data_IF_181418693747
#
_entry.id   IF_181418693747
#
_cell.length_a   1.000
_cell.length_b   1.000
_cell.length_c   1.000
_cell.angle_alpha   90.00
_cell.angle_beta   90.00
_cell.angle_gamma   90.00
#
_symmetry.space_group_name_H-M   'P 1'
#
loop_
_entity.id
_entity.type
_entity.pdbx_description
1 polymer ?
#
# COMPACT_ATOMS: atom_id res chain seq x y z
N UNK A 1 4.42 -13.38 -5.15
CA UNK A 1 3.84 -11.86 -5.02
C UNK A 1 4.82 -11.56 -3.92
N UNK A 2 5.35 -10.52 -3.18
CA UNK A 2 6.41 -9.82 -2.64
C UNK A 2 5.66 -8.91 -1.38
N UNK A 3 5.39 -9.07 -0.51
CA UNK A 3 4.81 -8.42 0.25
C UNK A 3 5.63 -7.63 1.40
N UNK A 4 5.22 -5.83 1.50
CA UNK A 4 5.76 -5.53 1.98
C UNK A 4 5.09 -3.79 2.67
N UNK A 5 5.10 -3.54 3.82
CA UNK A 5 4.64 -2.27 4.40
C UNK A 5 4.65 -1.02 3.59
N UNK A 6 4.08 -0.01 3.19
CA UNK A 6 4.21 0.43 2.13
C UNK A 6 3.51 2.25 2.32
N UNK A 7 2.30 2.36 3.61
CA UNK A 7 2.16 3.44 4.34
C UNK A 7 2.32 3.32 5.60
N UNK A 8 3.54 2.53 6.36
CA UNK A 8 4.03 2.39 7.67
C UNK A 8 5.37 1.90 7.57
N UNK A 9 6.01 2.48 8.43
CA UNK A 9 7.20 2.81 9.00
C UNK A 9 7.55 1.50 10.08
N UNK A 10 8.78 0.25 9.82
CA UNK A 10 8.83 -0.28 10.72
C UNK A 10 10.77 -0.75 11.12
N UNK A 11 10.51 -0.01 12.58
CA UNK A 11 12.33 0.49 13.12
C UNK A 11 12.98 -0.42 12.65
N UNK A 12 12.59 -2.38 12.35
CA UNK A 12 13.34 -3.32 12.31
C UNK A 12 13.88 -3.77 11.41
N UNK A 13 13.51 -3.04 9.97
CA UNK A 13 13.59 -3.07 8.95
C UNK A 13 15.23 -2.50 8.39
N UNK A 14 16.24 -2.99 7.30
CA UNK A 14 17.20 -2.61 7.32
C UNK A 14 17.80 -1.34 6.26
N UNK A 15 16.52 -0.89 6.21
CA UNK A 15 16.54 0.37 5.56
C UNK A 15 15.84 1.69 6.09
N UNK A 16 15.22 1.01 7.91
CA UNK A 16 14.41 2.13 8.67
C UNK A 16 15.50 3.32 8.97
N UNK A 17 16.82 3.29 8.90
CA UNK A 17 17.29 4.71 9.36
C UNK A 17 17.10 5.84 7.89
N UNK A 18 16.55 5.25 6.66
CA UNK A 18 16.76 6.13 5.50
C UNK A 18 15.17 7.41 5.89
N UNK A 19 14.37 6.94 6.44
CA UNK A 19 13.41 7.49 7.02
C UNK A 19 13.80 8.79 7.88
N UNK A 20 12.91 9.62 7.61
CA UNK A 20 13.37 11.36 7.90
C UNK A 20 12.11 11.69 9.53
N UNK A 21 12.51 12.44 10.56
CA UNK A 21 11.59 12.15 11.25
C UNK A 21 10.89 13.08 10.95
N UNK A 22 10.27 13.74 10.31
CA UNK A 22 9.39 14.53 9.38
C UNK A 22 8.42 13.29 7.99
N UNK A 23 8.85 12.51 8.19
CA UNK A 23 7.89 11.56 7.62
C UNK A 23 7.33 10.36 8.38
N UNK A 24 7.68 10.68 10.02
CA UNK A 24 6.88 10.44 10.59
C UNK A 24 5.70 10.75 11.10
N UNK A 25 4.61 9.80 11.10
CA UNK A 25 3.30 9.79 12.15
C UNK A 25 3.07 9.60 13.24
N UNK A 26 1.75 9.24 13.41
CA UNK A 26 1.51 8.59 15.03
C UNK A 26 1.87 6.66 14.34
N UNK A 27 1.68 6.34 15.83
CA UNK A 27 1.49 4.84 15.75
C UNK A 27 0.53 3.97 15.53
N UNK A 28 0.58 3.00 14.76
CA UNK A 28 -0.21 2.08 14.38
C UNK A 28 -1.23 1.33 15.56
N UNK A 29 -2.29 1.39 15.83
CA UNK A 29 -3.17 0.76 16.17
C UNK A 29 -2.55 -0.58 16.44
N UNK A 30 -2.52 -1.30 17.99
CA UNK A 30 -1.84 -2.68 17.45
C UNK A 30 -0.18 -2.95 17.47
N UNK A 31 -0.24 -2.05 17.02
CA UNK A 31 1.95 -1.98 16.41
C UNK A 31 2.93 -0.76 16.80
N UNK A 32 3.32 -0.85 18.73
CA UNK A 32 2.99 0.43 19.04
C UNK A 32 4.79 1.11 18.43
N UNK A 33 5.70 0.54 17.68
CA UNK A 33 6.94 0.67 17.64
C UNK A 33 6.49 0.81 15.80
N UNK A 34 5.63 0.62 15.25
CA UNK A 34 5.79 1.10 13.51
C UNK A 34 4.56 2.57 13.76
N UNK A 35 4.87 3.12 12.78
CA UNK A 35 4.46 4.64 12.69
C UNK A 35 3.52 4.62 11.07
N UNK A 36 2.42 5.34 10.73
CA UNK A 36 2.38 5.61 9.94
C UNK A 36 3.36 7.13 9.21
N UNK A 37 3.52 6.39 7.89
CA UNK A 37 4.50 7.78 7.04
C UNK A 37 3.89 8.74 6.31
N UNK A 38 4.27 9.82 5.73
CA UNK A 38 3.73 10.62 4.57
C UNK A 38 4.50 10.31 3.36
N UNK A 39 3.14 9.81 2.99
CA UNK A 39 2.94 8.94 1.37
C UNK A 39 3.06 10.24 0.49
N UNK A 40 3.25 11.29 0.81
CA UNK A 40 3.39 12.68 -0.19
C UNK A 40 5.04 12.51 -0.15
N UNK A 41 5.86 12.32 1.02
CA UNK A 41 6.89 12.79 1.42
C UNK A 41 8.08 12.01 0.06
N UNK A 42 8.93 12.85 -0.62
CA UNK A 42 9.94 12.14 -1.36
C UNK A 42 10.28 11.66 -1.29
N UNK A 43 11.13 11.56 0.29
CA UNK A 43 12.03 10.89 0.86
C UNK A 43 11.68 9.14 0.82
N UNK A 44 9.91 9.60 1.27
CA UNK A 44 9.07 8.03 1.54
C UNK A 44 8.99 7.60 0.26
N UNK A 45 8.83 7.85 -1.04
CA UNK A 45 8.65 7.88 -2.13
C UNK A 45 9.86 7.14 -2.58
N UNK A 46 11.20 7.49 -2.31
CA UNK A 46 12.81 7.16 -3.01
C UNK A 46 12.64 5.82 -2.05
N UNK A 47 12.58 5.63 -1.00
CA UNK A 47 12.66 4.07 -0.25
C UNK A 47 11.63 3.31 -0.64
N UNK A 48 10.42 3.72 -1.41
CA UNK A 48 8.99 2.56 -1.93
C UNK A 48 10.09 2.31 -3.03
N UNK A 49 10.37 3.08 -3.69
CA UNK A 49 10.96 3.10 -4.71
C UNK A 49 12.52 1.66 -5.05
N UNK A 50 13.33 1.87 -3.82
CA UNK A 50 14.03 1.12 -3.76
C UNK A 50 13.50 -0.29 -3.19
N UNK A 51 12.73 -0.66 -2.39
CA UNK A 51 11.99 -1.44 -1.78
C UNK A 51 11.59 -2.37 -3.01
N UNK A 52 10.85 -1.61 -4.39
CA UNK A 52 9.94 -2.30 -5.94
C UNK A 52 11.30 -2.78 -6.26
N UNK A 53 12.44 -1.94 -6.45
CA UNK A 53 13.80 -2.20 -7.20
C UNK A 53 14.38 -3.38 -6.47
N UNK A 54 14.50 -3.96 -5.38
CA UNK A 54 14.82 -5.20 -4.46
C UNK A 54 14.06 -6.32 -4.81
N UNK A 55 12.56 -5.74 -4.80
CA UNK A 55 11.62 -6.61 -5.53
C UNK A 55 11.81 -7.03 -7.20
N UNK A 56 11.94 -6.52 -7.84
CA UNK A 56 12.32 -6.54 -9.13
C UNK A 56 13.94 -7.60 -8.76
N UNK A 57 14.71 -7.63 -8.26
CA UNK A 57 16.01 -8.10 -8.12
C UNK A 57 15.96 -9.54 -8.17
N UNK A 58 15.06 -9.53 -7.31
CA UNK A 58 14.81 -10.74 -6.39
C UNK A 58 13.74 -11.39 -7.52
N UNK A 59 13.10 -11.46 -8.15
CA UNK A 59 12.26 -11.76 -9.49
C UNK A 59 10.78 -11.91 -8.64
N UNK A 60 10.74 -10.48 -8.15
CA UNK A 60 9.19 -11.15 -8.02
C UNK A 60 8.19 -10.76 -8.79
N UNK A 61 6.91 -11.29 -9.39
CA UNK A 61 6.22 -11.51 -10.26
C UNK A 61 5.12 -9.81 -9.98
N UNK A 62 4.95 -9.87 -8.40
CA UNK A 62 3.91 -8.80 -8.29
C UNK A 62 4.30 -8.57 -6.74
N UNK A 63 3.61 -7.05 -6.76
CA UNK A 63 3.39 -6.57 -5.13
C UNK A 63 2.78 -6.74 -4.22
N UNK A 64 2.45 -6.66 -2.78
CA UNK A 64 1.53 -6.58 -2.15
C UNK A 64 2.15 -5.48 -1.09
N UNK A 65 1.72 -4.15 -1.84
CA UNK A 65 2.12 -2.97 -0.52
C UNK A 65 1.01 -2.60 0.54
N UNK A 66 1.01 -2.78 1.76
CA UNK A 66 0.71 -2.57 3.33
C UNK A 66 0.42 -1.51 3.32
N UNK A 67 -0.66 -1.29 4.40
CA UNK A 67 -1.14 -0.02 5.21
C UNK A 67 -1.48 1.27 3.70
N UNK A 68 -2.26 1.06 2.61
CA UNK A 68 -2.04 2.41 1.83
C UNK A 68 -3.66 3.22 2.37
N UNK A 69 -4.37 2.48 2.90
CA UNK A 69 -4.89 3.16 4.09
C UNK A 69 -5.52 4.19 5.50
N UNK A 70 -4.08 4.72 5.26
CA UNK A 70 -3.72 5.52 6.40
C UNK A 70 -4.82 6.50 6.56
N UNK A 71 -5.34 7.06 5.59
CA UNK A 71 -6.38 7.49 5.66
C UNK A 71 -7.50 7.88 6.27
N UNK A 72 -7.72 6.60 6.84
CA UNK A 72 -9.18 5.57 7.42
C UNK A 72 -8.84 5.89 8.76
N UNK A 73 -7.35 5.91 9.24
CA UNK A 73 -6.55 6.00 10.51
C UNK A 73 -6.39 7.45 11.14
N UNK A 74 -6.34 7.37 12.57
CA UNK A 74 -5.82 8.70 13.49
C UNK A 74 -4.52 8.91 13.20
N UNK A 75 -3.50 8.33 11.88
CA UNK A 75 -2.54 8.62 11.33
C UNK A 75 -0.93 10.07 11.99
N UNK A 76 -1.89 11.23 12.36
CA UNK A 76 -0.84 12.12 12.79
C UNK A 76 -0.62 13.12 11.30
N UNK A 77 -0.90 12.55 9.79
CA UNK A 77 -0.08 13.57 9.50
C UNK A 77 -1.30 14.35 8.18
N UNK A 78 -2.68 14.03 8.26
CA UNK A 78 -3.50 14.50 7.63
C UNK A 78 -3.69 13.82 6.37
N UNK A 79 -3.14 12.79 6.20
CA UNK A 79 -3.54 11.96 4.86
C UNK A 79 -4.89 11.56 4.44
N UNK A 80 -5.28 12.13 3.16
CA UNK A 80 -6.38 11.90 2.74
C UNK A 80 -6.47 10.50 1.61
N UNK A 81 -7.81 10.04 0.89
CA UNK A 81 -7.85 9.51 0.22
C UNK A 81 -7.04 9.85 -1.47
N UNK A 82 -7.23 11.04 -1.78
CA UNK A 82 -6.53 11.55 -2.77
C UNK A 82 -4.90 11.25 -3.01
N UNK A 83 -4.08 11.54 -1.83
CA UNK A 83 -3.17 10.99 -1.04
C UNK A 83 -2.62 9.56 -1.54
N UNK A 84 -4.00 8.74 -1.16
CA UNK A 84 -3.32 7.12 -1.35
C UNK A 84 -3.90 7.04 -2.87
N UNK A 85 -4.43 7.24 -3.68
CA UNK A 85 -4.93 7.32 -4.31
C UNK A 85 -3.25 7.46 -5.44
N UNK A 86 -3.09 8.81 -4.83
CA UNK A 86 -2.04 9.62 -6.26
C UNK A 86 -0.76 8.29 -5.76
N UNK A 87 -0.70 7.76 -4.57
CA UNK A 87 0.69 7.01 -3.76
C UNK A 87 0.49 5.50 -4.73
N UNK A 88 -1.00 5.21 -4.59
CA UNK A 88 -0.93 3.82 -4.81
C UNK A 88 -0.91 3.94 -6.65
N UNK A 89 -1.13 4.87 -7.46
CA UNK A 89 -0.46 5.29 -8.87
C UNK A 89 0.93 5.22 -8.74
N UNK A 90 1.16 5.77 -8.05
CA UNK A 90 3.28 5.48 -8.20
C UNK A 90 3.91 4.60 -7.72
N UNK A 91 3.34 4.17 -6.78
CA UNK A 91 4.02 2.48 -6.42
C UNK A 91 3.17 1.59 -7.84
N UNK A 92 2.55 1.62 -8.37
CA UNK A 92 2.02 0.89 -9.58
C UNK A 92 2.67 1.19 -11.25
N UNK A 93 3.61 2.67 -11.04
CA UNK A 93 4.18 2.91 -11.80
C UNK A 93 5.31 2.55 -11.86
N UNK A 94 5.82 1.92 -10.70
CA UNK A 94 7.22 1.97 -10.24
C UNK A 94 7.65 0.04 -10.55
N UNK A 95 6.47 -0.49 -10.01
CA UNK A 95 6.66 -1.77 -10.44
C UNK A 95 6.29 -2.30 -12.14
N UNK A 96 5.79 -1.69 -12.71
CA UNK A 96 5.64 -2.00 -13.95
C UNK A 96 6.83 -1.54 -14.84
N UNK A 97 7.62 -0.46 -14.38
CA UNK A 97 9.22 -0.80 -14.75
C UNK A 97 9.66 -1.62 -14.50
N UNK A 98 9.58 -2.80 -13.74
CA UNK A 98 9.90 -3.77 -13.46
C UNK A 98 9.27 -5.15 -13.81
N UNK A 99 7.86 -5.11 -14.63
CA UNK A 99 7.43 -5.71 -15.42
C UNK A 99 6.35 -6.43 -14.34
N UNK A 100 6.47 -5.92 -12.77
CA UNK A 100 5.52 -6.28 -11.67
C UNK A 100 4.21 -5.83 -11.70
N UNK A 101 3.10 -6.75 -11.58
CA UNK A 101 1.95 -6.77 -10.75
C UNK A 101 1.66 -6.22 -9.48
N UNK A 102 0.92 -5.20 -9.42
CA UNK A 102 0.20 -4.52 -8.07
C UNK A 102 -1.17 -4.62 -7.43
N UNK A 103 -1.09 -5.04 -6.11
CA UNK A 103 -2.85 -5.25 -5.89
C UNK A 103 -2.80 -4.01 -4.84
N UNK A 104 -4.13 -3.72 -4.82
CA UNK A 104 -5.16 -2.91 -3.62
C UNK A 104 -4.64 -3.79 -2.18
N UNK A 105 -4.09 -3.11 -1.27
CA UNK A 105 -4.58 -3.82 0.34
C UNK A 105 -5.79 -3.44 0.55
N UNK A 106 -6.99 -3.83 1.14
CA UNK A 106 -7.50 -3.08 1.79
C UNK A 106 -8.45 -1.57 0.99
N UNK A 107 -8.08 -0.84 1.61
CA UNK A 107 -8.97 0.62 1.07
C UNK A 107 -10.41 0.67 0.17
N UNK A 108 -10.87 0.06 0.70
CA UNK A 108 -12.00 -0.57 0.08
C UNK A 108 -12.72 0.50 -0.35
N UNK A 109 -12.89 2.11 0.09
CA UNK A 109 -13.48 2.83 -0.80
C UNK A 109 -12.87 3.86 -1.77
N UNK A 110 -11.58 3.38 -1.74
CA UNK A 110 -10.97 3.71 -3.05
C UNK A 110 -10.78 2.88 -4.43
N UNK A 111 -11.39 2.10 -4.17
CA UNK A 111 -11.01 0.30 -5.02
C UNK A 111 -11.89 1.36 -6.73
N UNK A 112 -12.79 1.81 -6.45
CA UNK A 112 -13.59 2.72 -7.55
C UNK A 112 -12.50 3.14 -8.65
N UNK A 113 -11.82 3.86 -7.81
CA UNK A 113 -10.51 5.31 -8.53
C UNK A 113 -8.95 4.05 -8.88
N UNK A 114 -9.17 3.03 -8.55
CA UNK A 114 -7.70 2.56 -8.67
C UNK A 114 -8.01 1.21 -9.64
N UNK A 115 -9.12 0.49 -9.41
CA UNK A 115 -9.22 -0.37 -10.19
C UNK A 115 -8.81 -0.87 -11.38
N UNK A 116 -8.65 0.37 -12.52
CA UNK A 116 -8.44 0.25 -13.80
C UNK A 116 -6.76 0.30 -13.60
N UNK A 117 -5.83 1.01 -12.28
CA UNK A 117 -4.46 0.78 -12.32
C UNK A 117 -4.07 -0.26 -11.89
N UNK A 118 -4.60 -0.99 -10.80
CA UNK A 118 -3.95 -1.94 -9.87
C UNK A 118 -4.67 -3.34 -10.84
N UNK A 119 -3.57 -4.35 -10.51
CA UNK A 119 -4.04 -5.86 -11.17
C UNK A 119 -4.93 -7.08 -10.68
N UNK A 120 -4.95 -6.73 -9.24
CA UNK A 120 -5.66 -7.56 -7.99
C UNK A 120 -5.93 -6.41 -7.09
N UNK A 121 -6.69 -7.04 -5.93
CA UNK A 121 -7.15 -7.17 -4.73
C UNK A 121 -6.26 -8.09 -3.44
N UNK A 122 -6.20 -7.65 -2.08
CA UNK A 122 -5.57 -8.59 -1.02
C UNK A 122 -6.78 -7.84 -0.20
N UNK A 123 -8.37 -8.38 0.34
CA UNK A 123 -8.48 -8.02 1.63
C UNK A 123 -8.33 -8.83 2.39
N UNK A 124 -8.53 -8.41 3.81
CA UNK A 124 -8.66 -8.75 5.01
C UNK A 124 -9.89 -8.98 5.26
N UNK A 125 -10.73 -9.88 6.25
CA UNK A 125 -11.64 -10.02 6.43
C UNK A 125 -13.39 -9.21 6.08
N UNK A 126 -13.28 -9.48 5.11
CA UNK A 126 -14.57 -8.78 4.32
C UNK A 126 -15.49 -9.13 4.49
N UNK A 127 -15.68 -10.63 4.83
CA UNK A 127 -16.91 -11.78 5.44
C UNK A 127 -16.92 -11.21 6.98
N UNK A 128 -16.38 -11.21 7.77
CA UNK A 128 -16.37 -10.75 9.22
C UNK A 128 -17.27 -9.13 9.39
N UNK A 129 -16.67 -7.65 8.46
CA UNK A 129 -17.07 -6.92 8.76
C UNK A 129 -18.19 -6.51 7.36
N UNK A 130 -18.58 -7.50 6.54
CA UNK A 130 -19.77 -7.52 5.39
C UNK A 130 -19.58 -6.33 4.52
N UNK A 131 -17.82 -6.42 4.36
CA UNK A 131 -17.23 -5.15 3.01
C UNK A 131 -17.52 -6.16 1.53
N UNK A 132 -17.64 -7.19 1.25
CA UNK A 132 -17.16 -7.78 0.29
C UNK A 132 -17.36 -7.72 -1.09
N UNK A 133 -18.89 -6.65 -1.05
CA UNK A 133 -19.23 -6.05 -1.95
C UNK A 133 -19.00 -4.98 -2.22
N UNK A 134 -17.96 -3.95 -1.54
CA UNK A 134 -17.06 -2.99 -2.06
C UNK A 134 -15.68 -3.61 -2.93
N UNK A 135 -15.57 -4.53 -2.80
CA UNK A 135 -14.51 -5.64 -3.93
C UNK A 135 -15.18 -6.12 -5.18
N UNK A 136 -16.29 -5.67 -5.32
CA UNK A 136 -17.23 -6.78 -6.50
C UNK A 136 -16.43 -5.58 -8.03
N UNK A 137 -15.93 -4.30 -7.63
CA UNK A 137 -15.24 -4.02 -9.07
C UNK A 137 -14.28 -4.66 -9.48
N UNK A 138 -13.35 -5.18 -8.59
CA UNK A 138 -12.48 -6.02 -9.62
C UNK A 138 -12.85 -7.33 -10.14
N UNK A 139 -13.82 -7.87 -9.36
CA UNK A 139 -14.43 -9.21 -9.75
C UNK A 139 -15.22 -8.90 -11.64
N UNK A 140 -16.21 -7.90 -11.51
CA UNK A 140 -16.33 -7.08 -12.73
C UNK A 140 -15.48 -6.59 -13.95
N UNK A 141 -14.01 -6.35 -13.20
CA UNK A 141 -13.13 -6.32 -14.28
C UNK A 141 -11.95 -7.48 -14.88
N UNK A 142 -12.77 -8.30 -14.54
CA UNK A 142 -12.03 -9.74 -14.11
C UNK A 142 -10.40 -9.97 -13.59
N UNK A 143 -10.57 -9.26 -12.66
CA UNK A 143 -9.32 -9.09 -11.82
C UNK A 143 -9.69 -10.14 -10.67
N UNK A 144 -8.56 -10.50 -9.61
CA UNK A 144 -8.88 -11.55 -8.83
C UNK A 144 -9.01 -10.45 -7.70
N UNK A 145 -9.37 -11.25 -6.42
CA UNK A 145 -9.81 -10.63 -5.08
C UNK A 145 -8.86 -11.88 -4.12
N UNK A 146 -7.73 -11.68 -4.06
CA UNK A 146 -7.14 -12.60 -2.88
C UNK A 146 -7.45 -12.58 -1.14
N UNK A 147 -8.69 -13.16 -0.87
CA UNK A 147 -9.45 -12.67 0.63
C UNK A 147 -8.66 -13.79 1.92
N UNK A 148 -8.21 -13.25 2.67
CA UNK A 148 -7.69 -13.40 3.65
C UNK A 148 -9.17 -13.38 5.01
#
# INVERSE_FOLDING_TARGET
>A
MCYFWAGSYEPYRPDAKNFKAADLGAGLDGWPDEKWIDIRSPNVRSIMAARISLACQKGCDGLDPDNVDGYESKNGLGLTKADAIDYVKFLTKEALRCNMSVGLKNAADIVTSLVSTVHYAVNEQCVTYKECASFAPFIQAKKPVFHI
#
